data_IF_426810095377
#
_entry.id   IF_426810095377
#
_cell.length_a   1.000
_cell.length_b   1.000
_cell.length_c   1.000
_cell.angle_alpha   90.00
_cell.angle_beta   90.00
_cell.angle_gamma   90.00
#
_symmetry.space_group_name_H-M   'P 1'
#
loop_
_entity.id
_entity.type
_entity.pdbx_description
1 polymer ?
#
# COMPACT_ATOMS: atom_id res chain seq x y z
N UNK A 1 0.90 8.17 14.00
CA UNK A 1 0.92 9.04 13.06
C UNK A 1 0.44 8.97 11.93
N UNK A 2 0.00 10.00 11.20
CA UNK A 2 -1.63 10.14 10.25
C UNK A 2 -0.78 10.91 9.02
N UNK A 3 -0.87 10.50 7.37
CA UNK A 3 -0.25 11.43 6.64
C UNK A 3 -1.01 11.03 5.26
N UNK A 4 -1.56 11.93 4.41
CA UNK A 4 -1.81 11.65 2.99
C UNK A 4 -1.71 12.40 2.18
N UNK A 5 -1.41 11.67 0.74
CA UNK A 5 -1.34 12.01 -0.48
C UNK A 5 -3.16 12.31 -0.91
N UNK A 6 -3.55 13.64 -1.17
CA UNK A 6 -4.92 13.04 -2.17
C UNK A 6 -4.92 13.67 -3.21
N UNK A 7 -5.84 12.83 -4.22
CA UNK A 7 -6.34 13.21 -6.02
C UNK A 7 -4.40 13.50 -6.36
N UNK A 8 -3.61 12.66 -6.12
CA UNK A 8 -2.58 12.98 -6.97
C UNK A 8 -2.76 12.48 -8.45
N UNK A 9 -2.62 13.49 -9.62
CA UNK A 9 -2.37 13.08 -10.85
C UNK A 9 -1.59 12.61 -11.20
N UNK A 10 -1.28 11.24 -11.87
CA UNK A 10 -0.52 10.47 -12.44
C UNK A 10 -1.21 10.25 -13.70
N UNK A 11 -0.20 10.99 -15.08
CA UNK A 11 -0.88 10.38 -16.76
C UNK A 11 -2.35 10.93 -15.95
N UNK A 12 -3.24 10.28 -16.78
CA UNK A 12 -5.10 9.84 -16.49
C UNK A 12 -5.50 8.98 -15.49
N UNK A 13 -4.63 9.05 -14.66
CA UNK A 13 -4.80 8.39 -13.58
C UNK A 13 -4.77 9.44 -12.38
N UNK A 14 -5.74 9.04 -10.89
CA UNK A 14 -5.70 10.00 -9.87
C UNK A 14 -5.44 9.21 -8.22
N UNK A 15 -4.62 9.30 -8.08
CA UNK A 15 -4.10 8.28 -6.61
C UNK A 15 -4.57 9.22 -5.38
N UNK A 16 -5.56 8.43 -4.08
CA UNK A 16 -5.34 8.91 -3.32
C UNK A 16 -4.18 7.74 -2.33
N UNK A 17 -3.60 8.38 -1.40
CA UNK A 17 -3.23 7.46 -0.67
C UNK A 17 -3.30 8.12 1.09
N UNK A 18 -3.52 6.97 1.96
CA UNK A 18 -3.70 7.45 3.39
C UNK A 18 -3.00 6.45 3.87
N UNK A 19 -1.93 7.11 4.70
CA UNK A 19 -0.90 6.40 5.69
C UNK A 19 -1.41 6.37 7.39
N UNK A 20 -1.81 5.66 8.22
CA UNK A 20 -1.99 5.42 9.57
C UNK A 20 -0.73 4.48 10.20
N UNK A 21 -0.13 4.88 11.09
CA UNK A 21 0.65 4.06 12.04
C UNK A 21 0.35 4.02 13.73
N UNK A 22 -0.10 2.95 14.35
CA UNK A 22 -0.62 2.74 15.13
C UNK A 22 0.65 1.92 16.08
N UNK A 23 0.88 2.29 16.95
CA UNK A 23 2.55 0.87 17.28
C UNK A 23 3.66 0.47 16.73
N UNK A 24 3.80 -0.60 16.28
CA UNK A 24 4.15 -1.63 15.38
C UNK A 24 3.94 -1.61 13.80
N UNK A 25 2.18 -1.22 14.11
CA UNK A 25 0.96 -1.92 12.88
C UNK A 25 1.34 -0.52 12.05
N UNK A 26 1.39 -0.49 10.80
CA UNK A 26 1.21 0.99 9.52
C UNK A 26 0.14 0.11 8.62
N UNK A 27 -0.98 1.42 8.54
CA UNK A 27 -2.03 0.37 7.71
C UNK A 27 -1.54 1.74 6.49
N UNK A 28 -1.87 1.23 5.21
CA UNK A 28 -1.93 1.87 4.46
C UNK A 28 -3.01 1.26 3.13
N UNK A 29 -4.30 2.70 2.86
CA UNK A 29 -5.03 2.29 1.88
C UNK A 29 -4.48 3.26 0.50
N UNK A 30 -4.65 2.42 -0.26
CA UNK A 30 -4.54 3.13 -1.61
C UNK A 30 -6.10 3.12 -2.69
N UNK A 31 -6.22 4.06 -3.36
CA UNK A 31 -7.34 4.35 -4.28
C UNK A 31 -7.18 5.01 -5.73
N UNK A 32 -7.64 5.09 -6.66
CA UNK A 32 -6.96 4.81 -8.12
C UNK A 32 -8.37 5.01 -8.90
N UNK A 33 -8.67 6.34 -9.85
CA UNK A 33 -9.65 6.36 -10.77
C UNK A 33 -9.13 5.55 -11.99
N UNK A 34 -8.07 4.63 -12.49
CA UNK A 34 -7.75 3.89 -13.47
C UNK A 34 -7.71 2.54 -12.65
N UNK A 35 -8.65 1.51 -12.91
CA UNK A 35 -8.71 0.16 -12.47
C UNK A 35 -7.91 -0.94 -12.80
N UNK A 36 -7.58 -0.66 -14.19
CA UNK A 36 -6.45 -1.14 -14.68
C UNK A 36 -4.93 -0.69 -14.63
N UNK A 37 -4.62 0.50 -13.86
CA UNK A 37 -2.90 0.20 -13.82
C UNK A 37 -2.79 -0.55 -12.60
N UNK A 38 -1.59 -0.95 -12.90
CA UNK A 38 -0.91 -1.73 -12.07
C UNK A 38 0.07 -0.72 -10.80
N UNK A 39 -0.27 -0.85 -9.66
CA UNK A 39 1.22 0.09 -8.76
C UNK A 39 1.85 -1.10 -7.99
N UNK A 40 3.22 -0.62 -8.12
CA UNK A 40 3.94 -1.25 -7.48
C UNK A 40 4.06 -0.57 -6.58
N UNK A 41 4.51 -1.08 -4.95
CA UNK A 41 4.31 -0.92 -3.93
C UNK A 41 5.57 -1.49 -3.26
N UNK A 42 6.86 -0.39 -3.24
CA UNK A 42 8.31 -0.98 -2.94
C UNK A 42 8.20 -0.07 -0.72
N UNK A 43 8.73 -1.38 -0.38
CA UNK A 43 8.85 -0.80 0.67
C UNK A 43 10.87 -1.22 1.34
N UNK A 44 11.20 -0.97 2.46
CA UNK A 44 12.75 -1.11 2.78
C UNK A 44 12.62 -2.67 3.21
N UNK A 45 13.29 -3.54 2.44
CA UNK A 45 13.40 -4.72 2.82
C UNK A 45 13.67 -5.50 4.38
N UNK A 46 13.40 -5.90 5.47
CA UNK A 46 13.49 -6.20 6.85
C UNK A 46 12.94 -5.85 7.56
N UNK A 47 12.37 -4.45 7.41
CA UNK A 47 12.08 -3.60 8.09
C UNK A 47 10.32 -3.75 8.74
N UNK A 48 9.73 -5.48 8.01
CA UNK A 48 8.48 -5.58 8.45
C UNK A 48 8.28 -7.49 7.82
N UNK A 49 7.86 -7.69 9.84
CA UNK A 49 7.27 -9.08 9.49
C UNK A 49 6.32 -9.90 9.18
N UNK A 50 5.49 -9.01 8.33
CA UNK A 50 4.28 -9.11 8.25
C UNK A 50 3.54 -8.44 7.15
N UNK A 51 2.97 -8.46 6.08
CA UNK A 51 2.01 -8.11 5.13
C UNK A 51 0.78 -8.54 4.66
N UNK A 52 -0.32 -8.13 4.91
CA UNK A 52 -2.05 -7.96 4.70
C UNK A 52 -2.19 -7.21 3.51
N UNK A 53 -2.71 -7.86 2.16
CA UNK A 53 -3.88 -6.90 1.31
C UNK A 53 -5.32 -7.69 1.53
N UNK A 54 -5.64 -6.21 1.90
CA UNK A 54 -7.40 -6.87 1.90
C UNK A 54 -7.51 -7.64 2.85
N UNK A 55 -6.68 -8.08 3.59
CA UNK A 55 -7.00 -9.14 5.28
C UNK A 55 -6.45 -10.17 4.38
N UNK A 56 -5.56 -10.51 3.63
CA UNK A 56 -4.94 -11.47 2.96
C UNK A 56 -3.38 -11.81 3.35
N UNK A 57 -3.06 -12.65 4.00
CA UNK A 57 -1.44 -12.56 4.07
C UNK A 57 -0.64 -12.86 2.63
N UNK A 58 0.23 -11.88 2.54
CA UNK A 58 1.07 -12.30 1.30
C UNK A 58 2.29 -12.36 1.61
N UNK A 59 3.30 -13.31 0.82
CA UNK A 59 4.61 -13.35 0.99
C UNK A 59 5.41 -11.96 0.19
N UNK A 60 6.34 -11.67 1.20
CA UNK A 60 6.63 -10.65 0.47
C UNK A 60 7.93 -11.63 -0.24
N UNK A 61 8.35 -10.57 -1.37
CA UNK A 61 9.35 -11.07 -2.34
C UNK A 61 10.30 -10.39 -1.84
N UNK A 62 11.58 -11.00 -2.12
CA UNK A 62 13.04 -10.75 -1.84
C UNK A 62 13.55 -8.68 -1.83
N UNK A 63 12.50 -7.96 -2.77
CA UNK A 63 13.07 -6.94 -2.93
C UNK A 63 11.46 -5.90 -2.42
N UNK A 64 11.18 -6.32 -1.41
CA UNK A 64 10.15 -5.34 -0.43
C UNK A 64 8.74 -4.90 -1.43
N UNK A 65 8.46 -4.95 -2.76
CA UNK A 65 7.68 -4.70 -3.60
C UNK A 65 6.69 -5.60 -3.56
N UNK A 66 5.27 -5.09 -3.83
CA UNK A 66 4.46 -5.62 -4.34
C UNK A 66 3.37 -5.25 -4.97
N UNK A 67 2.61 -6.26 -6.15
CA UNK A 67 1.64 -5.40 -6.89
C UNK A 67 0.67 -5.43 -6.50
N UNK A 68 -0.51 -4.37 -6.40
CA UNK A 68 -1.26 -3.93 -5.91
C UNK A 68 -2.13 -3.47 -7.11
N UNK A 69 -3.14 -4.20 -7.55
CA UNK A 69 -3.98 -4.17 -8.91
C UNK A 69 -5.67 -4.35 -8.63
N UNK A 70 -6.36 -3.40 -8.50
CA UNK A 70 -7.19 -3.23 -7.93
C UNK A 70 -8.11 -1.59 -7.81
N UNK A 71 -9.34 -2.08 -8.50
CA UNK A 71 -9.76 -0.75 -8.76
C UNK A 71 -10.40 0.10 -7.54
N UNK A 72 -10.30 0.01 -6.28
CA UNK A 72 -11.19 0.37 -4.70
C UNK A 72 -10.59 -0.15 -4.00
N UNK A 73 -10.21 1.13 -3.19
CA UNK A 73 -9.27 1.03 -1.91
C UNK A 73 -8.70 -0.15 -0.88
N UNK A 74 -7.37 -0.15 -2.07
CA UNK A 74 -6.40 -1.32 -1.31
C UNK A 74 -6.29 -1.07 0.25
N UNK A 75 -6.19 -2.19 1.10
CA UNK A 75 -5.87 -1.67 2.58
C UNK A 75 -4.75 -2.83 2.57
N UNK A 76 -3.41 -2.22 2.60
CA UNK A 76 -2.26 -2.85 3.03
C UNK A 76 -1.85 -2.57 4.53
N UNK A 77 -1.54 -3.62 5.23
CA UNK A 77 -1.53 -3.46 6.29
C UNK A 77 0.00 -4.18 7.09
N UNK A 78 1.03 -3.40 7.98
CA UNK A 78 2.06 -4.05 7.69
C UNK A 78 2.11 -3.63 9.21
N UNK A 79 2.91 -4.95 9.61
CA UNK A 79 3.99 -5.26 11.05
C UNK A 79 5.15 -5.18 11.07
N UNK A 80 5.99 -3.93 11.58
CA UNK A 80 7.07 -3.79 11.54
C UNK A 80 8.24 -4.90 12.22
N UNK A 81 9.35 -4.61 12.64
CA UNK A 81 10.22 -5.40 13.70
C UNK A 81 10.11 -4.45 15.03
#
# INVERSE_FOLDING_TARGET
DKASLEKLTIGDNQLTVHFEKSGSKQTIRLSQTKPDWKIVFALPKGKYKTWEVNGKKVAVTQEGALDVSGSNGEKIVLDAF
#
